data_IF_244061366022
#
_entry.id   IF_244061366022
#
_cell.length_a   1.000
_cell.length_b   1.000
_cell.length_c   1.000
_cell.angle_alpha   90.00
_cell.angle_beta   90.00
_cell.angle_gamma   90.00
#
_symmetry.space_group_name_H-M   'P 1'
#
loop_
_entity.id
_entity.type
_entity.pdbx_description
1 polymer ?
#
# COMPACT_ATOMS: atom_id res chain seq x y z
N UNK A 1 -12.43 1.62 8.15
CA UNK A 1 -12.35 1.59 9.26
C UNK A 1 -10.45 1.61 8.93
N UNK A 2 -10.17 2.98 8.93
CA UNK A 2 -8.61 3.95 9.18
C UNK A 2 -7.34 2.59 9.63
N UNK A 3 -7.81 1.49 11.09
CA UNK A 3 -6.91 0.68 10.88
C UNK A 3 -6.87 -0.19 9.92
N UNK A 4 -8.06 -0.64 8.99
CA UNK A 4 -7.99 -1.74 7.90
C UNK A 4 -7.28 -1.34 6.39
N UNK A 5 -7.06 -0.12 6.25
CA UNK A 5 -6.30 0.62 5.74
C UNK A 5 -4.84 0.61 5.83
N UNK A 6 -4.66 0.92 7.17
CA UNK A 6 -3.17 0.69 7.17
C UNK A 6 -2.72 -0.43 7.23
N UNK A 7 -3.61 -1.32 7.88
CA UNK A 7 -3.17 -3.12 7.60
C UNK A 7 -2.91 -3.12 6.45
N UNK A 8 -4.07 -2.94 5.78
CA UNK A 8 -3.60 -2.88 3.92
C UNK A 8 -2.59 -2.53 3.41
N UNK A 9 -2.44 -1.45 3.60
CA UNK A 9 -0.67 -0.93 3.27
C UNK A 9 0.21 -1.57 3.63
N UNK A 10 0.16 -1.46 5.03
CA UNK A 10 1.43 -2.39 5.63
C UNK A 10 1.87 -4.28 4.52
N UNK A 11 0.79 -4.63 4.22
CA UNK A 11 0.56 -6.19 3.59
C UNK A 11 0.88 -6.08 2.19
N UNK A 12 0.76 -4.82 1.36
CA UNK A 12 0.97 -4.58 0.22
C UNK A 12 0.13 -4.74 -0.95
N UNK A 13 -1.27 -4.74 -0.11
CA UNK A 13 -2.02 -4.89 -0.65
C UNK A 13 -2.69 -3.69 -2.26
N UNK A 14 -3.31 -4.46 -3.09
CA UNK A 14 -4.37 -3.58 -3.72
C UNK A 14 -4.60 -2.89 -3.73
N UNK A 15 -4.93 -1.57 -3.37
CA UNK A 15 -6.27 -0.87 -3.15
C UNK A 15 -6.54 0.28 -3.94
N UNK A 16 -7.00 0.05 -3.91
CA UNK A 16 -8.68 1.13 -5.12
C UNK A 16 -9.50 2.61 -4.37
N UNK A 17 -8.83 3.55 -4.53
CA UNK A 17 -9.86 4.56 -3.88
C UNK A 17 -10.77 5.10 -4.95
N UNK A 18 -12.01 4.95 -4.72
CA UNK A 18 -12.98 5.43 -5.96
C UNK A 18 -13.80 6.64 -5.71
N UNK A 19 -14.34 7.21 -5.87
CA UNK A 19 -14.87 9.02 -5.61
C UNK A 19 -16.33 9.29 -6.69
N UNK A 20 -17.04 9.28 -6.79
CA UNK A 20 -18.40 9.30 -7.55
C UNK A 20 -18.55 10.54 -7.08
N UNK A 21 -18.66 12.06 -8.39
CA UNK A 21 -19.03 13.03 -7.95
C UNK A 21 -18.52 13.70 -6.47
N UNK A 22 -16.93 13.27 -6.95
CA UNK A 22 -16.19 14.14 -5.83
C UNK A 22 -15.03 14.52 -6.60
N UNK A 23 -14.93 15.95 -6.12
CA UNK A 23 -13.39 16.74 -6.65
C UNK A 23 -12.12 15.68 -6.94
N UNK A 24 -11.49 15.66 -8.03
CA UNK A 24 -10.86 14.79 -8.28
C UNK A 24 -9.19 15.29 -7.18
N UNK A 25 -9.31 16.71 -6.98
CA UNK A 25 -7.93 16.80 -5.59
C UNK A 25 -8.25 16.24 -4.61
N UNK A 26 -10.04 16.45 -3.84
CA UNK A 26 -10.26 15.80 -2.72
C UNK A 26 -9.55 14.00 -2.68
N UNK A 27 -10.13 13.37 -3.85
CA UNK A 27 -9.50 12.47 -3.98
C UNK A 27 -8.04 12.28 -3.84
N UNK A 28 -7.21 12.60 -4.43
CA UNK A 28 -5.82 12.91 -4.68
C UNK A 28 -5.26 13.33 -3.28
N UNK A 29 -6.06 14.25 -1.96
CA UNK A 29 -5.99 14.46 -0.69
C UNK A 29 -6.03 12.85 -0.09
N UNK A 30 -7.37 12.35 0.03
CA UNK A 30 -7.33 11.13 0.69
C UNK A 30 -6.71 9.81 -0.06
N UNK A 31 -6.39 9.67 -0.63
CA UNK A 31 -5.01 9.03 -1.43
C UNK A 31 -3.55 9.14 -0.49
N UNK A 32 -2.85 10.49 -0.87
CA UNK A 32 -1.79 11.18 -0.08
C UNK A 32 -2.07 10.94 1.37
N UNK A 33 -2.88 11.13 1.90
CA UNK A 33 -3.48 10.66 3.12
C UNK A 33 -3.48 9.74 3.90
N UNK A 34 -3.60 8.97 3.13
CA UNK A 34 -3.78 7.24 3.46
C UNK A 34 -2.32 6.93 3.63
N UNK A 35 -1.22 7.21 2.37
CA UNK A 35 0.54 7.03 2.47
C UNK A 35 0.61 7.27 3.58
N UNK A 36 0.45 8.92 3.65
CA UNK A 36 1.10 9.45 5.01
C UNK A 36 1.50 8.82 6.66
N UNK A 37 -0.06 7.68 6.33
CA UNK A 37 -0.14 6.92 7.89
C UNK A 37 0.99 5.98 7.67
N UNK A 38 1.79 5.76 7.05
CA UNK A 38 3.02 5.12 7.38
C UNK A 38 4.22 5.57 6.62
N UNK A 39 4.07 7.16 6.59
CA UNK A 39 5.17 7.89 6.23
C UNK A 39 5.48 7.99 7.86
N UNK A 40 7.38 8.01 8.00
CA UNK A 40 8.11 8.63 6.98
C UNK A 40 8.98 7.43 7.01
N UNK A 41 8.77 6.01 7.43
CA UNK A 41 8.91 4.88 8.00
C UNK A 41 9.16 3.95 6.37
N UNK A 42 8.43 4.11 5.11
CA UNK A 42 8.59 3.51 3.99
C UNK A 42 8.18 4.06 2.93
N UNK A 43 8.59 5.69 2.95
CA UNK A 43 8.75 6.48 1.66
C UNK A 43 8.37 6.53 0.71
N UNK A 44 10.04 6.13 0.36
CA UNK A 44 10.55 5.73 -1.07
C UNK A 44 9.52 4.45 -1.74
N UNK A 45 9.34 3.36 -1.15
CA UNK A 45 8.92 2.26 -1.51
C UNK A 45 6.91 2.56 -1.86
N UNK A 46 6.62 3.43 -0.69
CA UNK A 46 5.74 3.83 -1.22
C UNK A 46 5.32 4.89 -2.26
N UNK A 47 5.71 5.76 -2.41
CA UNK A 47 6.56 6.84 -3.86
C UNK A 47 6.15 6.33 -4.94
N UNK A 48 6.80 4.87 -5.28
CA UNK A 48 6.71 4.27 -6.35
C UNK A 48 5.60 3.39 -6.81
N UNK A 49 3.95 3.35 -5.85
CA UNK A 49 3.38 2.15 -5.90
C UNK A 49 2.41 3.91 -5.76
N UNK A 50 2.06 4.50 -5.66
CA UNK A 50 0.94 5.65 -4.90
C UNK A 50 0.59 6.25 -6.75
N UNK A 51 -0.51 5.87 -6.74
CA UNK A 51 -1.06 7.15 -8.16
C UNK A 51 -1.97 7.69 -7.70
N UNK A 52 -2.12 9.09 -7.50
CA UNK A 52 -2.71 9.95 -6.56
C UNK A 52 -4.11 9.87 -7.59
N UNK A 53 -4.13 10.01 -8.81
CA UNK A 53 -4.81 9.87 -9.90
C UNK A 53 -4.92 9.36 -10.82
N UNK A 54 -5.84 8.61 -11.36
CA UNK A 54 -5.62 7.52 -12.87
C UNK A 54 -6.74 7.44 -13.43
N UNK A 55 -6.66 8.19 -14.86
CA UNK A 55 -7.70 7.87 -15.78
C UNK A 55 -7.62 6.78 -16.65
N UNK A 56 -9.02 6.06 -17.34
CA UNK A 56 -8.82 5.15 -17.88
C UNK A 56 -7.31 5.03 -19.15
N UNK A 57 -7.21 5.82 -19.86
CA UNK A 57 -5.70 5.72 -20.61
C UNK A 57 -4.79 4.72 -19.84
N UNK A 58 -4.43 5.10 -18.60
CA UNK A 58 -3.59 5.11 -17.67
C UNK A 58 -3.80 3.47 -16.85
N UNK A 59 -3.56 2.32 -17.22
CA UNK A 59 -3.44 0.96 -17.42
C UNK A 59 -2.24 0.36 -16.32
N UNK A 60 -1.07 1.21 -16.50
CA UNK A 60 0.22 0.49 -15.90
C UNK A 60 -0.37 0.48 -14.99
N UNK A 61 -0.65 1.67 -14.11
CA UNK A 61 -0.68 0.98 -12.13
C UNK A 61 -1.10 -0.24 -11.87
N UNK A 62 -2.03 -0.98 -12.90
CA UNK A 62 -2.28 -2.53 -12.72
C UNK A 62 -1.13 -3.69 -12.64
N UNK A 63 -0.30 -3.33 -13.12
CA UNK A 63 0.82 -4.06 -13.30
C UNK A 63 1.73 -4.14 -11.79
N UNK A 64 1.74 -3.03 -11.12
CA UNK A 64 2.90 -2.83 -10.34
C UNK A 64 1.98 -3.57 -8.78
N UNK A 65 2.54 -4.17 -8.35
CA UNK A 65 2.18 -4.57 -6.71
C UNK A 65 2.13 -4.28 -5.69
N UNK A 66 0.57 -4.04 -5.09
CA UNK A 66 0.53 -3.49 -3.87
C UNK A 66 0.31 -1.80 -3.81
N UNK A 67 0.00 -1.27 -5.37
CA UNK A 67 -0.61 -0.44 -5.81
C UNK A 67 -1.75 0.07 -5.01
N UNK A 68 -1.53 2.13 -4.83
CA UNK A 68 -2.92 2.78 -4.24
C UNK A 68 -2.57 3.58 -4.93
N UNK A 69 -4.21 3.50 -5.69
CA UNK A 69 -4.22 4.48 -6.83
C UNK A 69 -5.82 4.90 -6.69
N UNK A 70 -6.10 6.23 -7.35
CA UNK A 70 -7.35 6.92 -6.87
C UNK A 70 -8.07 7.01 -8.49
N UNK A 71 -9.46 6.61 -8.89
CA UNK A 71 -9.92 7.20 -9.40
C UNK A 71 -11.40 7.53 -9.44
N UNK A 72 -11.95 8.63 -10.64
CA UNK A 72 -13.46 9.12 -10.67
C UNK A 72 -14.18 8.07 -11.16
N UNK A 73 -14.01 6.59 -11.95
CA UNK A 73 -14.72 6.48 -12.86
C UNK A 73 -14.99 5.39 -12.37
N UNK A 74 -16.28 4.75 -12.46
CA UNK A 74 -16.89 3.30 -12.01
C UNK A 74 -16.23 2.80 -12.29
N UNK A 75 -16.15 2.45 -13.50
CA UNK A 75 -15.97 1.67 -14.55
C UNK A 75 -14.52 0.25 -13.87
N UNK A 76 -14.18 1.14 -13.01
CA UNK A 76 -12.77 0.25 -12.77
C UNK A 76 -13.08 -0.52 -11.11
N UNK A 77 -14.17 0.00 -10.68
CA UNK A 77 -14.81 -1.05 -9.90
C UNK A 77 -15.18 -2.84 -10.06
N UNK A 78 -15.55 -2.96 -11.34
CA UNK A 78 -15.47 -4.40 -12.54
C UNK A 78 -14.29 -4.57 -13.21
N UNK A 79 -13.47 -3.79 -13.76
CA UNK A 79 -12.50 -4.10 -14.30
C UNK A 79 -11.06 -4.21 -13.73
N UNK A 80 -10.69 -3.41 -12.74
CA UNK A 80 -9.49 -3.72 -11.70
C UNK A 80 -9.61 -5.07 -10.82
N UNK A 81 -8.12 -5.54 -11.17
CA UNK A 81 -7.92 -6.20 -9.82
C UNK A 81 -7.50 -6.12 -8.53
N UNK A 82 -8.65 -5.45 -7.69
CA UNK A 82 -7.88 -4.83 -6.20
C UNK A 82 -8.59 -5.76 -5.35
N UNK A 83 -8.10 -5.60 -4.04
CA UNK A 83 -8.02 -5.97 -2.95
C UNK A 83 -8.88 -5.96 -2.00
N UNK A 84 -8.51 -4.20 -1.93
CA UNK A 84 -9.62 -3.18 -1.41
C UNK A 84 -9.82 -2.11 -2.02
N UNK A 85 -10.81 -1.83 -2.26
CA UNK A 85 -11.97 -0.85 -2.55
C UNK A 85 -12.49 0.10 -1.61
N UNK A 86 -11.65 1.10 -1.58
CA UNK A 86 -12.45 2.46 -0.76
C UNK A 86 -13.81 3.07 -1.42
N UNK A 87 -14.50 3.41 -1.37
CA UNK A 87 -15.52 4.29 -1.87
C UNK A 87 -15.80 5.51 -0.81
N UNK A 88 -15.24 6.42 -1.39
CA UNK A 88 -15.52 8.33 -0.92
C UNK A 88 -16.57 8.28 -0.63
N UNK A 89 -18.08 8.30 -1.46
CA UNK A 89 -18.85 8.58 -1.03
C UNK A 89 -19.82 7.84 -0.21
N UNK A 90 -19.62 6.54 -0.34
CA UNK A 90 -20.30 5.69 1.10
C UNK A 90 -19.55 5.51 2.15
N UNK A 91 -18.08 6.27 2.35
CA UNK A 91 -17.18 6.11 3.59
C UNK A 91 -17.29 4.52 3.94
N UNK A 92 -17.64 3.69 2.87
CA UNK A 92 -17.26 2.25 2.92
C UNK A 92 -15.95 1.49 2.22
N UNK A 93 -15.36 0.70 3.46
CA UNK A 93 -14.19 -0.39 2.62
C UNK A 93 -14.78 -1.43 2.09
N UNK A 94 -14.77 -1.40 1.02
CA UNK A 94 -14.91 -3.27 0.37
C UNK A 94 -13.61 -4.06 0.72
N UNK A 95 -14.33 -5.25 1.04
CA UNK A 95 -12.59 -6.40 0.68
C UNK A 95 -13.48 -7.38 -0.25
N UNK A 96 -12.39 -7.22 -1.64
CA UNK A 96 -13.42 -7.94 -2.63
C UNK A 96 -13.21 -9.88 -1.86
N UNK A 97 -13.91 -10.39 -1.90
CA UNK A 97 -13.88 -11.51 -1.43
C UNK A 97 -13.12 -12.57 -3.09
N UNK A 98 -12.52 -12.39 -3.69
CA UNK A 98 -11.59 -13.73 -4.48
C UNK A 98 -10.70 -13.75 -3.44
N UNK A 99 -10.90 -15.05 -2.95
CA UNK A 99 -9.95 -15.81 -1.91
C UNK A 99 -8.80 -16.19 -2.77
N UNK A 100 -7.79 -15.30 -3.12
CA UNK A 100 -6.17 -15.77 -2.81
C UNK A 100 -6.07 -14.35 -1.46
N UNK A 101 -5.91 -15.17 -0.25
CA UNK A 101 -5.51 -14.56 0.76
C UNK A 101 -3.82 -14.03 0.32
N UNK A 102 -3.30 -12.73 1.46
CA UNK A 102 -1.89 -12.71 0.73
C UNK A 102 -0.73 -14.01 0.89
N UNK A 103 -1.36 -15.42 0.61
CA UNK A 103 -0.70 -16.41 0.53
C UNK A 103 -0.51 -16.96 -0.57
N UNK A 104 0.04 -15.87 -1.18
CA UNK A 104 1.07 -16.02 -2.47
C UNK A 104 2.56 -16.23 -2.11
N UNK A 105 2.63 -15.17 -0.92
CA UNK A 105 4.37 -15.36 -0.54
C UNK A 105 4.51 -16.14 0.74
N UNK A 106 3.57 -16.28 1.82
CA UNK A 106 3.79 -16.77 3.59
C UNK A 106 3.40 -18.36 3.19
N UNK A 107 3.12 -19.03 1.88
CA UNK A 107 2.58 -20.05 1.60
C UNK A 107 3.82 -21.50 1.04
N UNK A 108 5.00 -20.27 0.67
CA UNK A 108 5.98 -21.06 -0.11
C UNK A 108 6.89 -21.10 1.25
N UNK A 109 6.69 -21.43 2.37
CA UNK A 109 7.58 -21.89 3.24
C UNK A 109 7.74 -23.21 3.73
N UNK A 110 7.47 -24.20 3.06
CA UNK A 110 7.09 -25.61 3.04
C UNK A 110 7.19 -26.25 1.75
N UNK A 111 8.37 -26.62 1.41
CA UNK A 111 8.93 -27.64 0.86
C UNK A 111 9.18 -26.89 -0.88
N UNK A 112 10.63 -26.21 -0.78
CA UNK A 112 10.82 -26.28 -2.93
C UNK A 112 11.72 -24.38 -2.16
N UNK A 113 13.27 -25.23 -2.59
CA UNK A 113 14.12 -24.55 -2.17
C UNK A 113 13.96 -23.44 -3.74
N UNK A 114 13.56 -22.27 -3.37
CA UNK A 114 14.02 -21.33 -4.50
C UNK A 114 14.62 -19.83 -3.99
N UNK A 115 15.26 -19.15 -4.04
CA UNK A 115 16.15 -18.39 -3.70
C UNK A 115 14.83 -17.49 -3.44
N UNK A 116 14.91 -16.91 -2.51
CA UNK A 116 14.22 -15.93 -1.21
C UNK A 116 14.68 -14.60 -2.07
N UNK A 117 13.78 -13.82 -2.92
CA UNK A 117 13.34 -12.82 -3.84
C UNK A 117 14.04 -11.62 -3.75
N UNK A 118 14.80 -11.42 -4.16
CA UNK A 118 15.76 -9.69 -4.15
C UNK A 118 14.91 -8.91 -3.06
N UNK A 119 13.77 -8.49 -4.05
CA UNK A 119 12.57 -7.45 -3.48
C UNK A 119 12.19 -7.70 -1.52
N UNK A 120 12.68 -8.93 -1.21
CA UNK A 120 11.85 -8.92 0.10
C UNK A 120 12.88 -8.93 0.99
N UNK A 121 14.06 -9.23 0.67
CA UNK A 121 15.43 -8.50 1.24
C UNK A 121 15.61 -6.80 1.21
N UNK A 122 15.25 -6.41 0.04
CA UNK A 122 15.09 -4.88 -0.82
C UNK A 122 14.21 -4.29 0.49
N UNK A 123 12.76 -4.89 0.51
CA UNK A 123 12.49 -4.04 1.59
C UNK A 123 12.60 -4.06 3.08
N UNK A 124 13.08 -4.75 3.68
CA UNK A 124 13.38 -5.05 4.67
C UNK A 124 14.77 -4.20 5.27
N UNK A 125 15.99 -4.59 4.52
CA UNK A 125 16.96 -3.59 4.19
C UNK A 125 16.40 -1.91 4.38
N UNK A 126 15.61 -1.31 2.86
CA UNK A 126 14.97 -0.08 3.07
C UNK A 126 14.09 0.37 4.49
N UNK A 127 13.34 -0.33 5.02
CA UNK A 127 13.07 0.03 5.98
C UNK A 127 13.66 -0.04 7.33
N UNK A 128 15.34 -0.74 7.51
CA UNK A 128 16.04 -0.93 8.40
C UNK A 128 16.99 0.70 8.34
N UNK A 129 16.73 1.35 6.86
CA UNK A 129 17.64 1.98 6.84
C UNK A 129 16.92 3.34 7.13
N UNK A 130 15.54 3.31 6.26
CA UNK A 130 14.55 4.47 7.13
C UNK A 130 14.16 4.60 8.51
N UNK A 131 14.40 3.63 9.25
CA UNK A 131 13.95 4.03 10.69
C UNK A 131 15.57 4.27 11.58
N UNK A 132 16.77 3.88 11.05
CA UNK A 132 17.97 4.44 11.84
C UNK A 132 18.30 6.09 11.25
N UNK A 133 17.90 6.51 10.07
CA UNK A 133 17.70 7.67 9.43
C UNK A 133 16.60 8.61 10.46
N UNK A 134 15.48 7.98 10.59
CA UNK A 134 14.85 9.09 11.49
C UNK A 134 15.02 9.12 12.69
N UNK A 135 16.04 8.17 13.40
CA UNK A 135 16.89 7.86 14.73
C UNK A 135 15.15 6.92 15.66
N UNK A 136 14.12 6.47 14.91
CA UNK A 136 13.40 5.44 15.33
C UNK A 136 13.82 4.35 15.99
N UNK A 137 14.48 3.66 15.25
CA UNK A 137 15.66 2.18 15.25
C UNK A 137 16.58 1.85 17.10
N UNK A 138 16.34 0.79 17.55
CA UNK A 138 16.80 0.04 18.96
C UNK A 138 17.90 0.75 18.81
N UNK A 139 19.16 1.11 18.05
CA UNK A 139 20.22 1.83 18.07
C UNK A 139 19.93 3.35 18.79
N UNK A 140 19.21 3.81 18.67
CA UNK A 140 18.70 5.36 19.49
C UNK A 140 18.16 4.81 20.27
N UNK A 141 17.22 4.37 20.81
CA UNK A 141 16.37 4.18 21.79
C UNK A 141 17.37 3.65 22.73
N UNK A 142 18.61 2.73 22.78
CA UNK A 142 19.20 2.41 23.17
C UNK A 142 19.89 3.57 23.80
N UNK A 143 20.91 4.02 22.72
CA UNK A 143 21.67 5.54 23.09
C UNK A 143 20.86 6.39 24.35
N UNK A 144 19.64 6.38 24.26
CA UNK A 144 18.89 7.32 25.09
C UNK A 144 18.67 7.12 26.29
N UNK A 145 18.78 5.40 26.54
CA UNK A 145 19.03 4.72 27.96
C UNK A 145 20.28 4.84 28.70
N UNK A 146 21.67 5.16 28.20
CA UNK A 146 22.58 4.82 28.46
C UNK A 146 23.44 5.98 29.16
N UNK A 147 22.60 6.99 29.23
CA UNK A 147 22.86 8.11 30.54
C UNK A 147 22.32 8.05 32.02
#
# INVERSE_FOLDING_TARGET
>A
SVMELYRAIVLEKNILFLAHNISSSELCTQVLASTLLVAPVVFDMIRRRVFPYVSFNDLEFQTQPGFIAGTSNPFFKTSCNYDILVDLNEGIITHKKSGTPAKRRLKRLGGGSRKAGEHDTDFVKQLNIGMEQLTLGETWIKRQFQN
#
